data_IF_499411617168
#
_entry.id   IF_499411617168
#
_cell.length_a   1.000
_cell.length_b   1.000
_cell.length_c   1.000
_cell.angle_alpha   90.00
_cell.angle_beta   90.00
_cell.angle_gamma   90.00
#
_symmetry.space_group_name_H-M   'P 1'
#
loop_
_entity.id
_entity.type
_entity.pdbx_description
1 polymer ?
#
# COMPACT_ATOMS: atom_id res chain seq x y z
N UNK A 1 43.51 45.05 -15.45
CA UNK A 1 41.87 45.45 -15.83
C UNK A 1 41.40 44.21 -16.06
N UNK A 2 40.56 44.03 -14.93
CA UNK A 2 40.14 42.79 -15.30
C UNK A 2 38.44 42.48 -15.96
N UNK A 3 38.17 41.90 -17.38
CA UNK A 3 37.32 42.07 -18.03
C UNK A 3 35.75 41.54 -17.49
N UNK A 4 35.07 41.81 -17.55
CA UNK A 4 33.86 41.53 -16.92
C UNK A 4 32.88 40.50 -17.87
N UNK A 5 32.86 39.37 -17.39
CA UNK A 5 32.32 38.65 -18.65
C UNK A 5 30.67 38.82 -19.48
N UNK A 6 31.27 39.04 -20.52
CA UNK A 6 29.63 39.63 -21.26
C UNK A 6 28.92 37.92 -21.69
N UNK A 7 27.75 37.86 -21.15
CA UNK A 7 26.59 36.99 -21.91
C UNK A 7 25.75 37.92 -22.33
N UNK A 8 25.55 36.72 -23.90
CA UNK A 8 24.79 37.22 -24.86
C UNK A 8 23.52 37.19 -24.42
N UNK A 9 22.33 36.98 -23.36
CA UNK A 9 21.18 36.59 -23.28
C UNK A 9 20.99 36.41 -21.70
N UNK A 10 19.62 37.17 -21.00
CA UNK A 10 19.59 36.98 -19.67
C UNK A 10 19.36 34.87 -19.41
N UNK A 11 18.58 34.33 -20.41
CA UNK A 11 18.76 32.67 -20.76
C UNK A 11 20.34 32.28 -21.13
N UNK A 12 20.95 32.94 -21.59
CA UNK A 12 22.27 32.45 -21.96
C UNK A 12 22.85 32.55 -20.41
N UNK A 13 22.68 33.11 -19.46
CA UNK A 13 23.38 33.67 -18.32
C UNK A 13 22.75 32.61 -17.37
N UNK A 14 21.72 32.05 -17.20
CA UNK A 14 20.83 30.94 -16.51
C UNK A 14 21.38 29.98 -16.94
N UNK A 15 21.43 29.30 -18.68
CA UNK A 15 22.18 28.06 -19.08
C UNK A 15 23.46 28.09 -18.42
N UNK A 16 24.16 28.94 -18.52
CA UNK A 16 25.44 29.10 -18.04
C UNK A 16 25.81 28.60 -16.21
N UNK A 17 24.62 29.40 -15.67
CA UNK A 17 23.88 29.37 -14.34
C UNK A 17 23.46 27.90 -13.94
N UNK A 18 22.60 27.30 -14.54
CA UNK A 18 21.50 26.54 -14.64
C UNK A 18 21.27 25.00 -14.93
N UNK A 19 22.54 24.79 -15.54
CA UNK A 19 23.36 23.57 -15.55
C UNK A 19 23.12 22.97 -14.19
N UNK A 20 22.19 22.65 -13.76
CA UNK A 20 22.33 21.38 -12.12
C UNK A 20 22.84 20.21 -11.78
N UNK A 21 24.18 20.27 -12.46
CA UNK A 21 24.92 19.03 -13.07
C UNK A 21 25.94 18.92 -11.85
N UNK A 22 26.22 20.16 -10.90
CA UNK A 22 27.35 20.23 -10.01
C UNK A 22 27.16 21.02 -8.79
N UNK A 23 25.75 21.18 -8.39
CA UNK A 23 26.02 22.24 -7.45
C UNK A 23 26.20 21.68 -5.66
N UNK A 24 27.54 21.92 -5.60
CA UNK A 24 27.75 21.48 -3.95
C UNK A 24 27.16 22.31 -3.33
N UNK A 25 26.61 21.35 -2.42
CA UNK A 25 25.63 21.67 -1.39
C UNK A 25 26.55 22.56 -0.18
N UNK A 26 27.84 22.27 -0.17
CA UNK A 26 28.57 23.17 0.75
C UNK A 26 28.47 24.39 0.67
N UNK A 27 28.92 24.76 -0.62
CA UNK A 27 29.08 26.26 -1.41
C UNK A 27 28.21 26.98 -1.66
N UNK A 28 26.96 26.17 -1.66
CA UNK A 28 25.50 26.53 -2.12
C UNK A 28 24.21 25.96 -1.46
N UNK A 29 24.09 25.99 -0.57
CA UNK A 29 23.49 24.71 0.51
C UNK A 29 22.00 25.35 0.19
N UNK A 30 20.89 26.45 -0.11
CA UNK A 30 20.29 27.04 -0.24
C UNK A 30 19.47 26.68 -1.94
N UNK A 31 20.48 26.56 -2.73
CA UNK A 31 20.01 26.13 -4.14
C UNK A 31 19.96 24.56 -4.18
N UNK A 32 21.05 24.04 -3.32
CA UNK A 32 21.05 22.41 -3.57
C UNK A 32 19.74 21.86 -2.74
N UNK A 33 19.33 22.23 -1.44
CA UNK A 33 17.97 22.32 -0.65
C UNK A 33 16.66 22.34 -1.71
N UNK A 34 16.92 23.57 -2.76
CA UNK A 34 15.73 23.67 -3.61
C UNK A 34 15.65 23.36 -4.70
N UNK A 35 16.98 22.34 -4.92
CA UNK A 35 17.26 21.11 -6.22
C UNK A 35 16.56 19.93 -5.63
N UNK A 36 17.23 19.56 -4.52
CA UNK A 36 16.68 18.45 -3.72
C UNK A 36 15.00 18.47 -3.52
N UNK A 37 14.58 19.44 -2.72
CA UNK A 37 13.40 19.60 -3.01
C UNK A 37 11.93 19.25 -4.41
N UNK A 38 12.18 20.14 -5.13
CA UNK A 38 12.28 19.88 -6.94
C UNK A 38 12.66 18.69 -7.40
N UNK A 39 13.42 17.65 -7.22
CA UNK A 39 13.57 16.36 -7.44
C UNK A 39 12.74 15.53 -6.34
N UNK A 40 11.85 15.63 -5.19
CA UNK A 40 11.36 14.95 -4.66
C UNK A 40 9.91 14.95 -5.30
N UNK A 41 9.34 16.41 -5.16
CA UNK A 41 8.26 16.81 -5.95
C UNK A 41 8.16 16.21 -7.24
N UNK A 42 9.36 15.94 -8.26
CA UNK A 42 8.69 15.53 -9.39
C UNK A 42 9.02 14.02 -9.32
N UNK A 43 9.51 13.24 -8.38
CA UNK A 43 9.42 11.73 -7.99
C UNK A 43 8.14 11.71 -7.54
N UNK A 44 7.32 12.39 -6.36
CA UNK A 44 6.28 12.12 -5.90
C UNK A 44 5.73 12.61 -7.11
N UNK A 45 5.17 13.18 -7.72
CA UNK A 45 4.04 13.89 -9.19
C UNK A 45 4.41 12.71 -9.81
N UNK A 46 5.22 12.34 -10.29
CA UNK A 46 5.52 11.42 -11.72
C UNK A 46 4.75 9.83 -10.89
N UNK A 47 5.08 9.07 -9.55
CA UNK A 47 4.82 8.44 -8.84
C UNK A 47 3.13 8.48 -9.03
N UNK A 48 2.43 9.56 -8.32
CA UNK A 48 1.24 9.77 -8.18
C UNK A 48 0.58 9.80 -9.55
N UNK A 49 1.07 10.06 -10.91
CA UNK A 49 0.54 10.27 -12.16
C UNK A 49 0.12 8.53 -12.59
N UNK A 50 1.52 7.68 -11.90
CA UNK A 50 1.53 6.38 -12.81
C UNK A 50 0.53 5.46 -11.69
N UNK A 51 0.37 5.82 -10.32
CA UNK A 51 -0.82 5.10 -9.61
C UNK A 51 -1.88 5.45 -9.72
N UNK A 52 -2.18 6.97 -10.39
CA UNK A 52 -3.53 7.27 -10.64
C UNK A 52 -3.71 7.02 -12.26
N UNK A 53 -2.71 6.69 -12.48
CA UNK A 53 -3.16 5.90 -14.06
C UNK A 53 -4.18 4.76 -14.08
N UNK A 54 -5.17 4.40 -15.80
CA UNK A 54 -5.64 3.64 -15.79
C UNK A 54 -4.84 2.27 -15.49
N UNK A 55 -3.88 2.12 -15.36
CA UNK A 55 -3.39 0.92 -15.39
C UNK A 55 -2.74 0.52 -14.25
N UNK A 56 -2.15 1.72 -13.52
CA UNK A 56 -1.84 2.00 -11.72
C UNK A 56 -3.10 1.92 -11.10
N UNK A 57 -4.21 1.89 -11.68
CA UNK A 57 -5.25 1.78 -10.55
C UNK A 57 -5.95 0.70 -10.96
N UNK A 58 -5.77 -0.27 -11.97
CA UNK A 58 -6.39 -1.70 -12.39
C UNK A 58 -5.13 -2.81 -11.87
N UNK A 59 -4.10 -2.25 -11.86
CA UNK A 59 -3.14 -3.52 -10.88
C UNK A 59 -3.23 -3.01 -9.40
N UNK A 60 -3.62 -2.01 -8.68
CA UNK A 60 -4.49 -2.06 -7.08
C UNK A 60 -5.16 -2.83 -7.28
N UNK A 61 -6.35 -2.93 -8.43
CA UNK A 61 -7.44 -3.33 -8.30
C UNK A 61 -7.29 -5.13 -8.25
N UNK A 62 -6.31 -5.20 -8.67
CA UNK A 62 -5.92 -6.71 -8.97
C UNK A 62 -5.29 -7.01 -7.48
N UNK A 63 -4.28 -6.29 -7.21
CA UNK A 63 -3.73 -6.53 -6.00
C UNK A 63 -4.83 -6.90 -4.83
N UNK A 64 -5.63 -5.37 -4.31
CA UNK A 64 -6.45 -5.63 -3.56
C UNK A 64 -7.54 -7.21 -3.77
N UNK A 65 -8.15 -7.01 -4.59
CA UNK A 65 -8.91 -8.81 -5.33
C UNK A 65 -8.09 -9.87 -4.35
N UNK A 66 -6.80 -9.71 -4.66
CA UNK A 66 -6.00 -10.90 -4.15
C UNK A 66 -5.74 -11.18 -2.58
N UNK A 67 -5.30 -10.02 -2.22
CA UNK A 67 -5.58 -9.98 -0.89
C UNK A 67 -6.90 -10.25 -0.29
N UNK A 68 -7.75 -10.39 -0.79
CA UNK A 68 -9.49 -10.02 -0.24
C UNK A 68 -9.23 -11.27 -0.49
N UNK A 69 -8.89 -12.10 -0.98
CA UNK A 69 -9.20 -13.44 -1.19
C UNK A 69 -8.45 -14.49 -0.58
N UNK A 70 -7.10 -14.08 -0.29
CA UNK A 70 -6.30 -14.98 0.61
C UNK A 70 -7.20 -14.54 1.95
N UNK A 71 -7.40 -12.97 2.33
CA UNK A 71 -8.21 -13.36 3.78
C UNK A 71 -9.58 -14.12 3.91
N UNK A 72 -9.97 -14.27 2.91
CA UNK A 72 -11.24 -15.05 2.63
C UNK A 72 -10.79 -16.45 2.58
N UNK A 73 -9.65 -17.16 2.22
CA UNK A 73 -9.26 -18.29 2.51
C UNK A 73 -8.97 -18.56 3.53
N UNK A 74 -8.33 -17.76 4.19
CA UNK A 74 -7.95 -18.17 5.62
C UNK A 74 -8.72 -17.79 6.74
N UNK A 75 -9.88 -17.46 6.59
CA UNK A 75 -11.23 -17.14 7.39
C UNK A 75 -12.08 -18.31 7.09
N UNK A 76 -12.08 -19.22 5.72
CA UNK A 76 -12.47 -19.96 5.94
C UNK A 76 -11.68 -21.23 6.46
N UNK A 77 -10.28 -21.82 6.41
CA UNK A 77 -9.89 -22.17 6.83
C UNK A 77 -9.87 -22.30 8.35
N UNK A 78 -9.62 -21.27 8.94
CA UNK A 78 -10.03 -20.90 10.21
C UNK A 78 -11.52 -21.38 10.65
N UNK A 79 -12.56 -21.43 10.43
CA UNK A 79 -13.91 -21.96 9.98
C UNK A 79 -13.58 -23.48 9.89
N UNK A 80 -13.30 -24.08 9.10
CA UNK A 80 -13.14 -25.46 9.08
C UNK A 80 -12.07 -25.87 10.38
N UNK A 81 -11.48 -25.06 11.15
CA UNK A 81 -10.56 -25.54 11.61
C UNK A 81 -11.38 -26.21 13.03
N UNK A 82 -12.25 -24.75 13.65
CA UNK A 82 -13.07 -24.28 14.61
C UNK A 82 -13.90 -25.76 14.66
N UNK A 83 -15.00 -25.58 13.69
CA UNK A 83 -16.11 -26.48 13.34
C UNK A 83 -15.50 -28.36 13.40
N UNK A 84 -14.01 -28.53 12.80
CA UNK A 84 -13.89 -29.87 13.21
C UNK A 84 -13.21 -30.06 14.19
N UNK A 85 -13.07 -28.95 15.63
CA UNK A 85 -12.84 -29.42 17.15
C UNK A 85 -13.86 -29.24 17.97
N UNK A 86 -15.08 -29.19 16.86
CA UNK A 86 -16.30 -29.67 17.72
C UNK A 86 -17.25 -28.61 18.50
N UNK A 87 -16.37 -27.13 18.26
CA UNK A 87 -16.86 -26.24 19.03
C UNK A 87 -18.36 -25.71 18.97
N UNK A 88 -18.46 -25.43 19.62
CA UNK A 88 -20.22 -24.42 19.77
C UNK A 88 -20.25 -22.98 19.11
N UNK A 89 -21.31 -23.24 18.49
CA UNK A 89 -20.99 -21.84 17.30
C UNK A 89 -21.08 -20.13 17.93
N UNK A 90 -21.83 -20.32 19.23
CA UNK A 90 -21.61 -19.25 20.11
C UNK A 90 -19.57 -19.46 20.20
N UNK A 91 -19.10 -19.79 20.65
CA UNK A 91 -17.50 -19.35 21.10
C UNK A 91 -16.65 -19.44 19.04
N UNK A 92 -17.19 -19.94 18.43
CA UNK A 92 -16.65 -19.64 16.54
C UNK A 92 -16.95 -18.70 16.59
N UNK A 93 -18.09 -17.78 16.77
CA UNK A 93 -18.64 -16.20 16.67
C UNK A 93 -17.79 -15.72 17.57
N UNK A 94 -17.30 -16.05 18.53
CA UNK A 94 -16.84 -15.39 19.27
C UNK A 94 -14.95 -15.04 19.02
N UNK A 95 -14.30 -16.17 18.54
CA UNK A 95 -12.74 -16.12 17.85
C UNK A 95 -12.96 -16.02 16.70
N UNK A 96 -13.94 -15.67 15.69
CA UNK A 96 -14.13 -15.04 14.33
C UNK A 96 -14.59 -13.94 14.64
N UNK A 97 -14.49 -12.71 15.76
CA UNK A 97 -15.38 -12.03 15.69
C UNK A 97 -16.83 -11.44 14.55
N UNK A 98 -17.71 -12.42 14.76
CA UNK A 98 -18.52 -12.63 13.92
C UNK A 98 -20.04 -13.41 14.32
N UNK A 99 -21.01 -12.31 13.84
CA UNK A 99 -22.43 -12.71 14.23
C UNK A 99 -22.41 -14.78 14.24
N UNK A 100 -23.35 -14.64 15.01
CA UNK A 100 -23.49 -15.94 15.01
C UNK A 100 -24.18 -16.97 13.73
N UNK A 101 -25.07 -15.94 13.41
CA UNK A 101 -26.15 -15.73 12.04
C UNK A 101 -25.16 -16.00 10.99
N UNK A 102 -23.86 -15.20 11.20
CA UNK A 102 -22.93 -15.19 9.75
C UNK A 102 -22.28 -16.24 9.48
N UNK A 103 -21.72 -17.16 10.92
CA UNK A 103 -21.30 -18.46 11.17
C UNK A 103 -22.22 -19.28 10.84
N UNK A 104 -23.50 -19.65 11.19
CA UNK A 104 -24.30 -20.57 10.84
C UNK A 104 -24.58 -20.43 8.52
N UNK A 105 -24.29 -19.42 8.26
CA UNK A 105 -24.71 -19.24 7.36
C UNK A 105 -23.26 -19.91 6.40
N UNK A 106 -22.10 -18.76 7.03
CA UNK A 106 -21.09 -19.71 6.35
C UNK A 106 -20.43 -21.25 6.31
N UNK A 107 -21.08 -21.63 7.16
CA UNK A 107 -20.95 -22.93 7.48
C UNK A 107 -21.83 -23.89 6.29
N UNK A 108 -22.92 -23.45 6.05
CA UNK A 108 -24.26 -23.99 5.46
C UNK A 108 -23.65 -23.68 3.90
N UNK A 109 -23.12 -22.12 3.63
CA UNK A 109 -22.36 -22.21 2.25
C UNK A 109 -21.79 -22.74 1.36
N UNK A 110 -20.31 -23.03 2.64
CA UNK A 110 -19.03 -24.00 2.44
C UNK A 110 -19.15 -25.56 2.87
N UNK A 111 -20.57 -25.69 3.08
CA UNK A 111 -21.00 -27.26 3.60
C UNK A 111 -19.73 -28.15 4.49
N UNK A 112 -19.93 -27.45 5.34
CA UNK A 112 -18.47 -27.98 6.31
C UNK A 112 -19.50 -28.59 7.16
N UNK A 113 -19.21 -29.64 7.75
CA UNK A 113 -19.26 -30.63 8.55
C UNK A 113 -18.97 -30.61 9.77
N UNK A 114 -19.47 -30.11 11.06
CA UNK A 114 -18.87 -30.14 12.42
C UNK A 114 -18.52 -31.30 13.39
N UNK A 115 -18.08 -31.34 13.90
CA UNK A 115 -16.99 -32.49 14.44
C UNK A 115 -17.85 -32.56 15.78
N UNK A 116 -17.75 -33.72 16.29
CA UNK A 116 -18.72 -34.24 17.77
C UNK A 116 -18.08 -32.95 18.82
N UNK A 117 -19.58 -32.56 19.28
CA UNK A 117 -19.44 -31.22 20.47
C UNK A 117 -18.23 -31.70 21.31
N UNK A 118 -17.85 -30.40 21.50
CA UNK A 118 -16.85 -30.78 22.81
C UNK A 118 -18.00 -30.48 24.22
N UNK A 119 -17.55 -31.63 24.62
CA UNK A 119 -18.28 -31.05 25.88
C UNK A 119 -17.34 -30.08 27.05
N UNK A 120 -17.75 -29.27 27.02
CA UNK A 120 -16.79 -28.23 27.97
C UNK A 120 -17.74 -28.60 29.66
N UNK A 121 -16.31 -29.58 30.06
CA UNK A 121 -16.10 -29.72 31.78
C UNK A 121 -16.20 -27.79 32.21
N UNK A 122 -17.19 -28.37 33.48
CA UNK A 122 -17.80 -27.47 34.06
C UNK A 122 -16.90 -26.76 35.39
#
# INVERSE_FOLDING_TARGET
>A
MQSQPTYSSHQHQQELRGRAIDLDPAKHPRRAAKAMARERFEKEARWLERETSPEGIARNQQQLAQVRQALAEKREQQLRELAASGMSIISMASALKLSRRRVMLMLADLKIERGPKMQMEA
#
